data_IF_425385785199
#
_entry.id   IF_425385785199
#
_cell.length_a   1.000
_cell.length_b   1.000
_cell.length_c   1.000
_cell.angle_alpha   90.00
_cell.angle_beta   90.00
_cell.angle_gamma   90.00
#
_symmetry.space_group_name_H-M   'P 1'
#
loop_
_entity.id
_entity.type
_entity.pdbx_description
1 polymer ?
#
# COMPACT_ATOMS: atom_id res chain seq x y z
N UNK A 1 -17.89 -7.85 10.27
CA UNK A 1 -16.84 -7.62 10.57
C UNK A 1 -16.78 -7.29 9.45
N UNK A 2 -17.30 -5.47 9.06
CA UNK A 2 -17.07 -5.19 8.17
C UNK A 2 -15.76 -4.52 7.86
N UNK A 3 -14.75 -5.00 7.09
CA UNK A 3 -13.82 -4.17 6.31
C UNK A 3 -14.13 -3.93 5.14
N UNK A 4 -13.22 -2.83 5.19
CA UNK A 4 -13.00 -2.19 3.42
C UNK A 4 -11.86 -2.63 2.99
N UNK A 5 -11.99 -3.41 1.71
CA UNK A 5 -10.36 -4.01 1.30
C UNK A 5 -10.73 -3.31 -0.09
N UNK A 6 -8.94 -2.68 -0.25
CA UNK A 6 -8.95 -1.39 -1.28
C UNK A 6 -7.51 -2.78 -1.85
N UNK A 7 -7.19 -2.42 -3.04
CA UNK A 7 -6.37 -2.61 -3.91
C UNK A 7 -4.69 -1.45 -4.46
N UNK A 8 -3.60 -1.50 -3.78
CA UNK A 8 -2.75 -0.69 -3.98
C UNK A 8 -1.60 -0.99 -4.60
N UNK A 9 -0.99 -0.34 -5.86
CA UNK A 9 0.44 -0.56 -6.52
C UNK A 9 1.45 0.28 -5.18
N UNK A 10 2.70 -0.68 -5.34
CA UNK A 10 3.55 0.71 -5.09
C UNK A 10 4.60 1.60 -5.55
N UNK A 11 3.95 2.30 -5.23
CA UNK A 11 5.17 3.57 -6.67
C UNK A 11 6.51 3.35 -6.06
N UNK A 12 6.70 3.63 -5.26
CA UNK A 12 8.16 3.82 -4.86
C UNK A 12 8.71 3.33 -3.51
N UNK A 13 9.85 1.96 -2.80
CA UNK A 13 10.24 2.37 -1.78
C UNK A 13 11.39 2.87 -1.81
N UNK A 14 12.01 3.57 -0.49
CA UNK A 14 13.31 4.75 -0.76
C UNK A 14 13.61 4.31 0.84
N UNK A 15 14.83 3.84 0.91
CA UNK A 15 15.33 3.37 2.29
C UNK A 15 16.29 4.88 2.54
N UNK A 16 16.26 5.19 3.74
CA UNK A 16 17.08 7.12 4.21
C UNK A 16 17.26 6.51 6.06
N UNK A 17 18.23 7.04 5.88
CA UNK A 17 18.90 7.30 7.91
C UNK A 17 17.59 8.37 8.43
N UNK A 18 17.15 8.15 8.83
CA UNK A 18 16.64 9.21 10.24
C UNK A 18 17.24 9.14 11.18
N UNK A 19 18.00 10.06 11.55
CA UNK A 19 19.00 9.91 13.18
C UNK A 19 19.55 8.98 13.35
N UNK A 20 19.78 8.29 12.44
CA UNK A 20 21.13 7.10 12.86
C UNK A 20 20.25 6.09 12.85
N UNK A 21 19.00 5.59 12.80
CA UNK A 21 18.39 4.41 12.30
C UNK A 21 17.67 4.40 11.31
N UNK A 22 18.62 3.13 10.41
CA UNK A 22 17.65 3.00 9.00
C UNK A 22 16.02 3.09 9.21
N UNK A 23 15.38 3.46 8.22
CA UNK A 23 14.15 3.88 7.98
C UNK A 23 13.38 3.73 6.95
N UNK A 24 12.57 3.01 6.24
CA UNK A 24 12.18 2.60 4.71
C UNK A 24 10.65 3.22 4.87
N UNK A 25 10.85 4.05 3.77
CA UNK A 25 9.47 4.66 3.27
C UNK A 25 9.00 3.90 2.14
N UNK A 26 7.81 4.29 2.37
CA UNK A 26 6.65 3.03 1.14
C UNK A 26 5.87 4.22 0.48
N UNK A 27 5.66 4.15 -0.88
CA UNK A 27 4.61 4.91 -1.39
C UNK A 27 3.90 4.42 -2.11
N UNK A 28 2.10 4.03 -1.98
CA UNK A 28 1.73 3.67 -2.72
C UNK A 28 -0.06 4.36 -3.16
N UNK A 29 -0.40 3.79 -4.16
CA UNK A 29 -1.59 4.03 -5.22
C UNK A 29 -2.37 3.58 -5.47
N UNK A 30 -3.62 4.01 -5.23
CA UNK A 30 -5.16 3.06 -5.35
C UNK A 30 -4.38 2.68 -6.73
N UNK A 31 -4.89 1.10 -7.20
CA UNK A 31 -5.19 0.40 -8.46
C UNK A 31 -6.03 1.30 -9.40
N UNK A 32 -6.20 1.91 -10.50
CA UNK A 32 -7.06 2.80 -11.21
C UNK A 32 -7.02 1.51 -12.26
N UNK A 33 -8.29 1.33 -13.05
CA UNK A 33 -8.32 0.65 -14.20
C UNK A 33 -7.36 0.84 -14.98
N UNK A 34 -6.37 0.16 -15.39
CA UNK A 34 -5.46 0.08 -16.53
C UNK A 34 -5.98 -0.55 -17.41
N UNK A 35 -6.75 -0.85 -17.41
CA UNK A 35 -7.48 -2.11 -18.98
C UNK A 35 -7.73 -3.28 -18.54
N UNK A 36 -7.06 -3.90 -17.83
CA UNK A 36 -6.82 -5.44 -17.38
C UNK A 36 -8.99 -5.19 -16.37
N UNK A 37 -9.45 -6.65 -17.25
CA UNK A 37 -10.38 -7.14 -16.86
C UNK A 37 -11.13 -6.98 -15.71
N UNK A 38 -9.90 -6.89 -14.54
CA UNK A 38 -9.87 -7.43 -13.37
C UNK A 38 -9.84 -5.99 -12.27
N UNK A 39 -8.78 -5.12 -13.06
CA UNK A 39 -8.47 -3.70 -12.18
C UNK A 39 -9.97 -2.89 -12.65
N UNK A 40 -10.86 -3.07 -13.73
CA UNK A 40 -11.70 -2.22 -14.39
C UNK A 40 -13.04 -3.50 -13.88
N UNK A 41 -13.00 -4.07 -13.14
CA UNK A 41 -13.94 -4.50 -11.88
C UNK A 41 -13.92 -4.05 -10.59
N UNK A 42 -11.92 -3.91 -10.26
CA UNK A 42 -12.08 -3.72 -9.15
C UNK A 42 -11.90 -1.70 -8.31
N UNK A 43 -11.78 -0.98 -9.33
CA UNK A 43 -11.67 0.20 -9.39
C UNK A 43 -12.79 1.14 -8.88
N UNK A 44 -14.07 0.14 -9.74
CA UNK A 44 -15.76 0.97 -9.55
C UNK A 44 -15.66 0.67 -7.77
N UNK A 45 -14.84 -0.08 -7.36
CA UNK A 45 -15.41 -0.71 -5.57
C UNK A 45 -14.32 -0.08 -4.66
N UNK A 46 -13.46 -0.08 -5.59
CA UNK A 46 -12.11 0.86 -4.64
C UNK A 46 -11.98 1.82 -4.44
N UNK A 47 -11.59 2.55 -3.10
CA UNK A 47 -11.68 4.29 -2.85
C UNK A 47 -10.38 4.18 -3.43
N UNK A 48 -10.48 5.70 -4.05
CA UNK A 48 -9.61 5.99 -4.50
C UNK A 48 -8.51 6.77 -3.87
N UNK A 49 -6.95 6.43 -3.51
CA UNK A 49 -6.37 7.22 -2.53
C UNK A 49 -4.99 6.88 -2.79
N UNK A 50 -3.81 7.80 -1.91
CA UNK A 50 -2.51 7.36 -1.32
C UNK A 50 -2.16 6.80 -0.32
N UNK A 51 -1.32 5.47 0.60
CA UNK A 51 -0.77 5.76 1.51
C UNK A 51 0.91 5.94 1.17
N UNK A 52 1.18 7.06 2.42
CA UNK A 52 2.72 6.78 2.81
C UNK A 52 2.78 6.32 3.83
N UNK A 53 3.67 5.40 4.24
CA UNK A 53 4.16 5.30 5.70
C UNK A 53 5.55 5.25 5.65
N UNK A 54 6.05 5.33 6.72
CA UNK A 54 7.81 4.84 7.12
C UNK A 54 8.08 3.72 8.07
N UNK A 55 8.50 3.26 8.36
CA UNK A 55 9.07 1.97 9.20
C UNK A 55 10.76 2.00 9.35
N UNK A 56 10.95 1.26 10.68
CA UNK A 56 11.84 1.05 10.73
C UNK A 56 12.29 -0.50 11.00
N UNK A 57 11.06 -1.45 10.87
CA UNK A 57 10.67 -2.81 10.84
C UNK A 57 10.93 -3.17 9.01
N UNK A 58 12.51 -3.25 8.65
CA UNK A 58 12.82 -3.25 7.10
C UNK A 58 12.45 -4.87 6.74
N UNK A 59 12.15 -5.59 8.44
CA UNK A 59 11.16 -6.94 7.50
C UNK A 59 9.30 -6.88 6.94
N UNK A 60 8.90 -5.61 7.63
CA UNK A 60 7.59 -5.61 7.08
C UNK A 60 7.26 -5.00 5.93
N UNK A 61 8.80 -4.63 4.80
CA UNK A 61 8.46 -3.92 3.46
C UNK A 61 9.00 -5.26 2.98
N UNK A 62 9.74 -6.29 3.31
CA UNK A 62 10.86 -7.49 2.45
C UNK A 62 9.65 -7.58 1.76
N UNK A 63 8.60 -7.76 1.36
CA UNK A 63 7.40 -8.43 0.88
C UNK A 63 6.83 -7.28 -0.60
N UNK A 64 7.13 -6.29 -0.06
CA UNK A 64 6.94 -5.03 -1.47
C UNK A 64 8.09 -4.75 -2.23
N UNK A 65 7.56 -4.74 -3.40
CA UNK A 65 8.09 -4.56 -4.52
C UNK A 65 7.76 -3.34 -5.50
N UNK A 66 8.77 -2.41 -5.72
CA UNK A 66 7.76 -1.28 -7.02
C UNK A 66 6.73 -2.06 -8.11
N UNK A 67 5.99 -1.32 -8.47
CA UNK A 67 4.82 -2.13 -9.18
C UNK A 67 4.05 -3.14 -8.64
N UNK A 68 4.44 -3.75 -7.70
CA UNK A 68 3.66 -5.08 -6.99
C UNK A 68 2.21 -4.42 -6.14
N UNK A 69 1.29 -5.32 -7.31
CA UNK A 69 -0.31 -4.80 -6.04
C UNK A 69 -0.29 -5.44 -4.96
N UNK A 70 -0.51 -4.89 -3.63
CA UNK A 70 -0.72 -5.33 -2.70
C UNK A 70 -2.53 -4.85 -2.29
N UNK A 71 -3.13 -5.80 -1.41
CA UNK A 71 -4.45 -4.98 -0.77
C UNK A 71 -4.15 -4.77 0.83
N UNK A 72 -4.57 -3.67 1.04
CA UNK A 72 -5.10 -3.34 2.49
C UNK A 72 -6.29 -2.75 2.74
N UNK A 73 -6.18 -3.64 4.02
CA UNK A 73 -7.73 -3.44 4.85
C UNK A 73 -7.93 -2.91 5.71
N UNK A 74 -8.89 -2.17 5.53
CA UNK A 74 -9.11 -0.92 6.55
C UNK A 74 -10.15 -1.54 7.86
N UNK A 75 -9.65 -1.76 8.62
CA UNK A 75 -11.05 -2.20 10.04
C UNK A 75 -10.73 -1.35 11.08
N UNK A 76 -12.06 -1.61 11.72
CA UNK A 76 -12.26 -0.69 13.09
C UNK A 76 -11.50 -1.05 14.23
N UNK A 77 -10.15 0.19 14.34
CA UNK A 77 -9.46 -0.30 15.43
C UNK A 77 -10.65 -0.51 16.96
N UNK A 78 -11.13 -1.35 17.32
CA UNK A 78 -12.19 -1.89 18.25
C UNK A 78 -10.55 -2.05 19.63
N UNK A 79 -10.83 -1.45 21.11
CA UNK A 79 -9.82 -2.18 22.03
C UNK A 79 -10.67 -3.23 21.88
#
# INVERSE_FOLDING_TARGET
MDKIRCKFNVDSITHRDDNGDPVVAVEMSAVTGDGSPENDAFWKYTPSGSLLFTTVNASAVASLKPGGEYYLDIIPAVE
#
